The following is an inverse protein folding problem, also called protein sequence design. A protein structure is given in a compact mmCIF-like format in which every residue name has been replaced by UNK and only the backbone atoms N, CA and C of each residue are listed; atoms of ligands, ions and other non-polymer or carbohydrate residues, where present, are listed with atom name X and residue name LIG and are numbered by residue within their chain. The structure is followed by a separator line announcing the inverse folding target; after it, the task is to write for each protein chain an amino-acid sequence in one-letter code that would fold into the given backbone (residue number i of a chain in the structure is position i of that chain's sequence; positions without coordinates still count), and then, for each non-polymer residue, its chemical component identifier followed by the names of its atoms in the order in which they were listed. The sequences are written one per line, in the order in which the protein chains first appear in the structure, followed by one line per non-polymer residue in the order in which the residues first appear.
data_IF_422301309471
#
_entry.id   IF_422301309471
#
_cell.length_a   1.000
_cell.length_b   1.000
_cell.length_c   1.000
_cell.angle_alpha   90.00
_cell.angle_beta   90.00
_cell.angle_gamma   90.00
#
_symmetry.space_group_name_H-M   'P 1'
#
loop_
_entity.id
_entity.type
_entity.pdbx_description
1 polymer ?
#
# COMPACT_ATOMS: atom_id res chain seq x y z
N UNK A 1 -7.55 0.88 9.29
CA UNK A 1 -6.56 0.40 10.03
C UNK A 1 -5.96 0.62 10.88
N UNK A 2 -6.04 0.54 12.36
CA UNK A 2 -5.84 1.00 13.61
C UNK A 2 -4.10 0.38 13.54
N UNK A 3 -3.77 -1.19 13.25
CA UNK A 3 -2.69 -1.60 13.28
C UNK A 3 -1.43 -1.32 12.54
N UNK A 4 -1.82 -0.91 11.34
CA UNK A 4 -1.12 -0.53 10.11
C UNK A 4 0.47 0.65 10.61
N UNK A 5 -0.18 1.55 11.34
CA UNK A 5 1.07 2.15 12.16
C UNK A 5 2.40 1.03 12.76
N UNK A 6 1.91 0.25 14.08
CA UNK A 6 2.67 -0.94 14.38
C UNK A 6 3.13 -1.69 13.47
N UNK A 7 2.74 -2.05 12.20
CA UNK A 7 3.30 -2.73 11.25
C UNK A 7 4.29 -1.79 10.55
N UNK A 8 3.98 -0.69 10.31
CA UNK A 8 5.06 0.07 9.65
C UNK A 8 5.91 0.41 10.05
N UNK A 9 6.03 0.60 11.28
CA UNK A 9 7.48 0.81 12.41
C UNK A 9 7.97 -0.47 12.40
N UNK A 10 7.09 -1.66 12.67
CA UNK A 10 8.07 -3.08 12.88
C UNK A 10 8.66 -3.48 11.68
N UNK A 11 8.56 -2.65 10.40
CA UNK A 11 8.74 -3.24 8.87
C UNK A 11 10.11 -2.45 8.71
N UNK A 12 10.17 -1.36 9.57
CA UNK A 12 11.64 -0.70 9.27
C UNK A 12 11.14 0.98 8.15
N UNK A 13 9.74 1.05 8.56
CA UNK A 13 9.65 1.82 7.50
C UNK A 13 9.93 3.67 7.83
N UNK A 14 10.30 4.24 7.17
CA UNK A 14 10.35 5.58 7.53
C UNK A 14 9.20 6.91 7.35
N UNK A 15 9.69 7.58 8.22
CA UNK A 15 8.54 9.00 7.95
C UNK A 15 6.95 8.95 7.76
N UNK A 16 6.23 8.10 8.76
CA UNK A 16 5.02 7.22 8.78
C UNK A 16 3.80 8.85 8.47
N UNK A 17 3.32 8.76 7.36
CA UNK A 17 2.32 9.56 7.22
C UNK A 17 1.32 9.65 8.44
N UNK A 18 0.93 11.16 8.80
CA UNK A 18 -0.19 10.83 9.39
C UNK A 18 -1.61 10.24 9.03
N UNK A 19 -2.36 9.64 10.19
CA UNK A 19 -3.41 9.29 9.41
C UNK A 19 -4.30 9.65 8.92
N UNK A 20 -4.34 11.34 9.10
CA UNK A 20 -5.41 12.21 8.35
C UNK A 20 -5.10 12.27 6.83
N UNK A 21 -3.34 11.74 6.84
CA UNK A 21 -3.71 11.64 5.21
C UNK A 21 -3.79 10.34 4.07
N UNK A 22 -4.30 9.25 4.91
CA UNK A 22 -4.44 8.22 4.59
C UNK A 22 -5.64 7.91 4.15
N UNK A 23 -6.07 7.32 2.99
CA UNK A 23 -7.80 7.06 2.88
C UNK A 23 -8.00 6.26 3.93
N UNK A 24 -9.57 6.48 3.74
CA UNK A 24 -10.60 5.82 4.54
C UNK A 24 -11.59 5.35 3.93
N UNK A 25 -11.75 3.89 4.89
CA UNK A 25 -13.19 3.33 4.00
C UNK A 25 -12.72 2.44 2.85
N UNK A 26 -13.68 3.08 1.95
CA UNK A 26 -13.59 1.80 0.84
C UNK A 26 -11.63 1.95 0.07
N UNK A 27 -11.57 2.81 0.41
CA UNK A 27 -9.54 2.61 -0.05
C UNK A 27 -8.83 2.86 0.31
N UNK A 28 -9.08 1.95 1.46
CA UNK A 28 -7.91 1.48 2.46
C UNK A 28 -8.74 -0.24 2.92
N UNK A 29 -7.95 -0.77 2.39
CA UNK A 29 -7.86 -2.58 2.06
C UNK A 29 -7.24 -3.39 3.00
N UNK A 30 -7.68 -3.68 3.72
CA UNK A 30 -7.68 -5.16 4.33
C UNK A 30 -7.86 -6.06 4.44
N UNK A 31 -6.52 -7.60 4.26
CA UNK A 31 -7.02 -8.83 3.79
C UNK A 31 -6.85 -9.80 5.32
N UNK A 32 -7.93 -10.35 5.28
CA UNK A 32 -7.62 -11.22 6.81
C UNK A 32 -8.09 -12.58 6.45
N UNK A 33 -7.34 -13.53 7.36
CA UNK A 33 -7.31 -15.02 7.17
C UNK A 33 -8.04 -15.45 8.20
N UNK A 34 -9.15 -15.55 9.12
CA UNK A 34 -10.01 -16.40 9.77
C UNK A 34 -9.95 -15.53 10.80
N UNK A 35 -10.13 -13.95 10.45
CA UNK A 35 -10.39 -12.66 11.72
C UNK A 35 -8.90 -12.60 11.83
N UNK A 36 -7.84 -13.06 11.20
CA UNK A 36 -6.26 -12.01 11.73
C UNK A 36 -6.20 -11.07 10.76
N UNK A 37 -5.89 -9.57 10.86
CA UNK A 37 -5.43 -9.46 9.37
C UNK A 37 -3.91 -9.49 9.30
N UNK A 38 -3.75 -9.87 7.91
CA UNK A 38 -2.46 -10.29 7.53
C UNK A 38 -1.51 -9.19 6.58
N UNK A 39 -2.71 -8.21 6.23
CA UNK A 39 -1.90 -7.08 4.90
C UNK A 39 -2.83 -6.19 5.09
N UNK A 40 -1.85 -4.63 4.67
CA UNK A 40 -2.70 -3.22 4.37
C UNK A 40 -2.27 -3.11 3.29
N UNK A 41 -3.35 -2.41 2.75
CA UNK A 41 -2.89 -1.28 1.42
C UNK A 41 -3.56 -0.25 1.09
N UNK A 42 -3.08 0.76 0.57
CA UNK A 42 -3.96 2.38 0.29
C UNK A 42 -4.31 2.59 -0.64
N UNK A 43 -5.43 2.97 -1.71
CA UNK A 43 -5.79 3.60 -2.91
C UNK A 43 -6.04 4.74 -2.79
N UNK A 44 -5.14 5.98 -3.46
CA UNK A 44 -4.92 7.42 -3.44
C UNK A 44 -5.62 7.40 -5.15
N UNK A 45 -6.24 8.19 -5.05
CA UNK A 45 -6.93 8.49 -6.44
C UNK A 45 -6.55 10.46 -7.02
N UNK A 46 -5.65 10.14 -8.15
CA UNK A 46 -5.63 11.47 -8.64
C UNK A 46 -6.65 11.92 -9.49
N UNK A 47 -6.89 13.34 -9.40
CA UNK A 47 -7.53 14.01 -10.56
C UNK A 47 -6.70 13.91 -12.10
N UNK A 48 -8.23 13.40 -12.69
CA UNK A 48 -9.59 13.79 -12.84
C UNK A 48 -9.76 12.18 -12.65
N UNK A 49 -9.80 11.17 -11.72
CA UNK A 49 -10.13 9.68 -11.51
C UNK A 49 -9.53 8.76 -12.21
N UNK A 50 -8.82 8.85 -13.07
CA UNK A 50 -8.52 8.11 -14.49
C UNK A 50 -6.86 7.53 -13.94
N UNK A 51 -5.96 8.03 -12.68
CA UNK A 51 -4.97 7.44 -12.55
C UNK A 51 -5.02 7.56 -10.97
N UNK A 52 -4.20 6.22 -10.12
CA UNK A 52 -4.57 5.87 -9.17
C UNK A 52 -2.83 5.75 -8.78
N UNK A 53 -2.67 5.64 -7.07
CA UNK A 53 -1.49 5.29 -6.67
C UNK A 53 -1.91 4.13 -5.65
N UNK A 54 -1.29 3.05 -5.45
CA UNK A 54 -1.26 2.09 -4.63
C UNK A 54 -0.22 1.94 -3.72
N UNK A 55 0.05 2.47 -2.51
CA UNK A 55 1.02 2.81 -1.48
C UNK A 55 1.22 2.19 -0.18
N UNK A 56 2.26 2.29 0.47
CA UNK A 56 2.22 2.05 1.99
C UNK A 56 1.32 0.39 2.10
N UNK A 57 1.47 -0.31 1.20
CA UNK A 57 1.32 -1.65 1.80
C UNK A 57 2.58 -2.16 2.30
N UNK A 58 1.73 -2.67 3.65
CA UNK A 58 2.33 -3.75 4.84
C UNK A 58 1.86 -4.64 5.50
N UNK A 59 2.36 -5.65 5.54
CA UNK A 59 1.83 -6.95 6.16
C UNK A 59 2.45 -6.92 7.64
N UNK A 60 1.21 -8.06 8.49
CA UNK A 60 1.27 -8.11 9.52
C UNK A 60 2.65 -8.63 9.95
N UNK A 61 3.78 -8.06 11.37
CA UNK A 61 4.73 -8.84 11.23
C UNK A 61 4.47 -10.39 12.05
N UNK A 62 3.61 -10.42 12.71
CA UNK A 62 3.28 -11.48 13.27
C UNK A 62 2.29 -12.47 12.98
N UNK A 63 1.98 -12.40 11.32
CA UNK A 63 1.68 -13.44 10.49
C UNK A 63 2.58 -14.03 9.84
N UNK A 64 3.37 -15.39 10.22
CA UNK A 64 4.32 -15.89 9.26
C UNK A 64 4.23 -17.11 9.18
N UNK A 65 2.55 -17.09 8.22
CA UNK A 65 2.56 -18.85 7.73
C UNK A 65 3.07 -18.62 6.16
N UNK A 66 2.93 -19.79 5.68
CA UNK A 66 3.88 -19.75 4.46
C UNK A 66 2.70 -19.05 3.26
N UNK A 67 1.41 -19.22 3.26
CA UNK A 67 0.47 -18.44 2.11
C UNK A 67 0.39 -17.02 2.38
N UNK A 68 1.36 -16.61 2.95
CA UNK A 68 1.04 -14.73 3.64
C UNK A 68 1.58 -14.05 1.59
N UNK A 69 2.02 -14.88 1.03
CA UNK A 69 2.91 -14.38 0.05
C UNK A 69 1.26 -14.21 -1.28
N UNK A 70 0.39 -15.17 -1.04
CA UNK A 70 -0.53 -15.42 -1.93
C UNK A 70 -1.80 -14.35 -1.63
N UNK A 71 -1.66 -14.57 0.29
CA UNK A 71 -2.63 -14.06 0.32
C UNK A 71 -2.50 -11.92 -0.05
N UNK A 72 -1.24 -11.58 -0.06
CA UNK A 72 -0.79 -10.68 -0.48
C UNK A 72 -1.02 -10.08 -2.14
N UNK A 73 -0.60 -10.94 -2.78
CA UNK A 73 -1.59 -11.43 -4.34
C UNK A 73 -2.83 -10.99 -3.91
N UNK A 74 -3.58 -11.57 -3.64
CA UNK A 74 -5.03 -11.37 -3.00
C UNK A 74 -5.28 -10.16 -3.32
N UNK A 75 -4.60 -9.24 -1.85
CA UNK A 75 -5.00 -8.18 -1.59
C UNK A 75 -4.54 -7.03 -2.65
N UNK A 76 -3.49 -7.18 -3.69
CA UNK A 76 -3.04 -6.30 -4.70
C UNK A 76 -3.78 -6.41 -6.08
N UNK A 77 -4.99 -7.59 -5.88
CA UNK A 77 -5.86 -8.10 -7.16
C UNK A 77 -6.53 -7.39 -7.18
N UNK A 78 -7.30 -7.17 -5.36
CA UNK A 78 -8.62 -6.80 -5.24
C UNK A 78 -8.62 -5.19 -4.99
N UNK A 79 -7.28 -4.60 -4.80
CA UNK A 79 -6.89 -3.50 -4.60
C UNK A 79 -7.41 -3.10 -6.82
N UNK A 80 -6.48 -3.56 -7.47
CA UNK A 80 -6.86 -3.50 -9.00
C UNK A 80 -8.38 -3.58 -9.23
N UNK A 81 -9.12 -4.62 -8.71
CA UNK A 81 -10.61 -4.88 -9.71
C UNK A 81 -11.32 -3.64 -8.98
N UNK A 82 -11.10 -3.07 -7.59
CA UNK A 82 -11.96 -1.81 -7.11
C UNK A 82 -11.29 -0.44 -7.75
N UNK A 83 -10.50 -0.43 -8.33
CA UNK A 83 -9.25 0.57 -9.00
C UNK A 83 -10.44 0.77 -10.70
N UNK A 84 -10.42 -0.67 -11.26
CA UNK A 84 -11.33 -0.76 -12.16
C UNK A 84 -12.53 0.09 -11.94
N UNK A 85 -13.41 -0.61 -11.29
CA UNK A 85 -14.72 -0.42 -10.57
C UNK A 85 -14.97 1.41 -11.10
N UNK A 86 -14.20 1.95 -9.64
CA UNK A 86 -13.73 3.25 -10.28
C UNK A 86 -14.05 4.06 -11.24
N UNK A 87 -12.95 3.16 -12.56
CA UNK A 87 -12.93 3.85 -13.73
C UNK A 87 -11.41 4.04 -13.89
N UNK A 88 -10.63 3.88 -12.83
CA UNK A 88 -8.80 4.06 -13.46
C UNK A 88 -8.68 3.02 -14.14
N UNK A 89 -7.64 3.90 -14.65
CA UNK A 89 -6.80 3.55 -16.34
C UNK A 89 -5.81 3.11 -15.93
N UNK A 90 -4.73 3.41 -14.98
CA UNK A 90 -3.24 3.12 -14.77
C UNK A 90 -3.10 3.25 -13.23
N UNK A 91 -2.41 2.56 -12.77
CA UNK A 91 -2.10 2.44 -11.16
C UNK A 91 -0.92 2.65 -11.55
N UNK A 92 -0.15 3.44 -9.92
CA UNK A 92 1.03 3.45 -9.97
C UNK A 92 1.75 3.13 -8.26
N UNK A 93 3.21 2.29 -8.46
CA UNK A 93 2.87 2.38 -7.08
C UNK A 93 4.45 2.20 -7.09
N UNK A 94 5.32 1.88 -5.65
CA UNK A 94 6.49 2.37 -5.22
C UNK A 94 6.70 1.07 -3.84
N UNK A 95 7.34 0.30 -4.69
CA UNK A 95 7.81 -1.09 -4.01
C UNK A 95 8.97 -0.83 -2.86
N UNK A 96 8.94 -1.20 -2.06
CA UNK A 96 9.66 -0.47 -0.70
C UNK A 96 11.29 -1.91 -0.56
N UNK A 97 10.64 -2.84 -0.91
CA UNK A 97 11.72 -4.30 -1.22
C UNK A 97 11.62 -4.86 -2.11
N UNK A 98 12.37 -5.71 -1.82
CA UNK A 98 12.49 -7.10 -2.91
C UNK A 98 11.10 -7.70 -3.28
N UNK A 99 10.43 -8.32 -1.89
CA UNK A 99 9.71 -9.27 -2.12
C UNK A 99 8.36 -8.34 -2.62
N UNK A 100 7.32 -6.94 -2.27
CA UNK A 100 6.82 -6.33 -2.85
C UNK A 100 7.36 -6.59 -3.97
N UNK A 101 7.99 -6.05 -4.60
CA UNK A 101 8.42 -5.98 -6.26
C UNK A 101 8.46 -7.26 -7.02
N UNK A 102 9.07 -8.34 -6.14
CA UNK A 102 8.57 -9.74 -6.65
C UNK A 102 6.77 -9.80 -7.09
N UNK A 103 6.17 -9.77 -5.85
CA UNK A 103 4.81 -9.83 -5.86
C UNK A 103 3.92 -9.32 -6.95
N UNK A 104 4.71 -7.91 -7.47
CA UNK A 104 3.94 -6.75 -8.03
C UNK A 104 3.79 -7.84 -9.68
N UNK A 105 5.35 -7.79 -9.55
CA UNK A 105 6.05 -8.87 -10.77
C UNK A 105 5.30 -9.83 -11.75
N UNK A 106 4.85 -10.62 -10.44
CA UNK A 106 4.24 -11.41 -10.81
C UNK A 106 2.36 -11.19 -10.69
N UNK A 107 2.32 -10.00 -10.62
CA UNK A 107 1.09 -9.46 -11.01
C UNK A 107 1.07 -8.81 -12.22
N UNK A 108 1.92 -8.86 -13.29
CA UNK A 108 2.43 -8.20 -14.57
C UNK A 108 2.41 -6.71 -14.37
N UNK A 109 2.29 -6.01 -13.16
CA UNK A 109 2.74 -4.90 -13.16
C UNK A 109 4.58 -4.85 -13.97
N UNK A 110 4.72 -3.62 -14.21
CA UNK A 110 5.78 -3.19 -15.07
C UNK A 110 6.63 -2.35 -14.21
N UNK A 111 7.49 -2.95 -13.85
CA UNK A 111 8.83 -1.90 -13.24
C UNK A 111 9.70 -0.92 -13.83
N UNK A 112 9.68 0.54 -13.37
CA UNK A 112 10.47 1.25 -13.89
C UNK A 112 11.57 1.22 -12.84
N UNK A 113 12.36 1.18 -13.58
CA UNK A 113 13.93 1.59 -12.26
C UNK A 113 14.04 2.93 -11.96
N UNK A 114 14.00 3.16 -10.68
CA UNK A 114 14.19 4.85 -10.22
C UNK A 114 15.44 5.04 -9.72
N UNK A 115 16.35 5.58 -10.04
CA UNK A 115 17.44 5.91 -8.77
C UNK A 115 17.37 6.92 -7.73
N UNK A 116 16.06 8.16 -7.40
CA UNK A 116 16.49 8.76 -6.66
C UNK A 116 14.76 8.87 -6.12
N UNK A 117 14.39 8.99 -5.23
CA UNK A 117 12.74 9.43 -4.71
C UNK A 117 13.25 10.20 -3.68
N UNK A 118 12.15 11.30 -4.00
CA UNK A 118 12.31 12.26 -3.28
C UNK A 118 10.84 12.72 -2.65
N UNK A 119 10.82 13.41 -1.30
CA UNK A 119 9.37 14.47 -1.18
C UNK A 119 9.62 15.57 -0.15
N UNK A 120 9.22 16.15 -0.34
CA UNK A 120 8.85 17.88 0.48
C UNK A 120 7.68 18.07 1.84
N UNK A 121 7.67 17.69 3.03
CA UNK A 121 6.96 18.88 2.99
C UNK A 121 6.09 20.17 3.06
N UNK A 122 5.85 20.16 2.63
CA UNK A 122 4.99 22.05 2.20
C UNK A 122 4.90 22.65 3.57
N UNK A 123 4.57 21.95 4.79
CA UNK A 123 4.00 22.79 6.22
C UNK A 123 4.52 22.34 6.98
N UNK A 124 5.33 23.00 8.11
CA UNK A 124 5.79 22.59 9.26
C UNK A 124 4.72 21.76 10.45
N UNK A 125 3.58 22.09 10.39
CA UNK A 125 2.83 21.70 10.82
C UNK A 125 2.80 20.18 11.11
N UNK A 126 3.11 19.57 10.40
CA UNK A 126 2.90 18.14 9.82
C UNK A 126 4.21 17.51 10.54
N UNK A 127 5.68 17.53 10.72
CA UNK A 127 6.40 17.93 10.89
C UNK A 127 6.59 17.49 12.64
N UNK A 128 5.66 18.27 13.42
CA UNK A 128 5.49 18.35 14.89
C UNK A 128 4.87 17.25 15.01
N UNK A 129 4.41 16.35 14.56
CA UNK A 129 4.01 14.97 14.97
C UNK A 129 4.39 13.64 15.10
#
# INVERSE_FOLDING_TARGET
CCEWWKWWWKRGGRDPVGRAFLPKDERCFVIEKNGVPVACYFLFIMEPHIVGWTTYLVSNPEYKEKDRREIIKTLVTSVEKEAEKIGIMQLFTICGNKQMTSIHESLDWMLIPVQNEGFKYLTNNFIKK
#
